data_IF_847454686944
#
_entry.id   IF_847454686944
#
_cell.length_a   1.000
_cell.length_b   1.000
_cell.length_c   1.000
_cell.angle_alpha   90.00
_cell.angle_beta   90.00
_cell.angle_gamma   90.00
#
_symmetry.space_group_name_H-M   'P 1'
#
loop_
_entity.id
_entity.type
_entity.pdbx_description
1 polymer ?
#
# COMPACT_ATOMS: atom_id res chain seq x y z
N UNK A 1 -12.36 11.33 -6.66
CA UNK A 1 -11.80 10.43 -5.93
C UNK A 1 -12.26 9.66 -5.37
N UNK A 2 -11.61 7.90 -5.08
CA UNK A 2 -12.43 7.62 -4.17
C UNK A 2 -11.55 6.51 -3.48
N UNK A 3 -11.23 6.76 -1.84
CA UNK A 3 -10.32 5.68 -1.25
C UNK A 3 -10.80 4.20 -1.36
N UNK A 4 -9.66 3.76 -1.25
CA UNK A 4 -10.31 2.02 -1.62
C UNK A 4 -9.00 1.69 -0.62
N UNK A 5 -10.06 1.45 0.67
CA UNK A 5 -9.19 0.06 1.56
C UNK A 5 -10.08 -0.60 1.67
N UNK A 6 -9.52 -2.25 2.42
CA UNK A 6 -9.95 -2.86 2.51
C UNK A 6 -9.50 -4.00 3.48
N UNK A 7 -10.79 -4.42 4.83
CA UNK A 7 -10.56 -4.97 5.70
C UNK A 7 -10.31 -6.44 5.23
N UNK A 8 -9.17 -7.27 5.50
CA UNK A 8 -8.99 -8.64 5.32
C UNK A 8 -9.32 -9.58 6.04
N UNK A 9 -10.17 -8.98 7.33
CA UNK A 9 -10.78 -9.67 7.95
C UNK A 9 -12.06 -9.30 8.30
N UNK A 10 -13.38 -10.11 8.51
CA UNK A 10 -14.70 -9.12 8.92
C UNK A 10 -14.60 -9.39 10.53
N UNK A 11 -14.91 -8.63 11.20
CA UNK A 11 -15.09 -8.36 12.36
C UNK A 11 -16.42 -9.10 12.25
N UNK A 12 -16.68 -9.83 12.44
CA UNK A 12 -18.13 -10.03 13.40
C UNK A 12 -17.83 -10.65 14.75
N UNK A 13 -18.55 -9.99 16.25
CA UNK A 13 -18.08 -10.64 17.20
C UNK A 13 -18.15 -12.01 17.25
N UNK A 14 -18.40 -13.24 15.96
CA UNK A 14 -18.04 -14.61 16.25
C UNK A 14 -17.79 -14.95 15.24
N UNK A 15 -16.75 -14.33 14.46
CA UNK A 15 -15.63 -14.99 13.09
C UNK A 15 -14.66 -15.27 14.31
N UNK A 16 -14.36 -16.46 13.51
CA UNK A 16 -13.24 -17.17 13.88
C UNK A 16 -11.45 -16.43 13.66
N UNK A 17 -10.84 -15.74 15.08
CA UNK A 17 -9.91 -15.51 14.84
C UNK A 17 -8.58 -16.47 14.24
N UNK A 18 -8.23 -15.94 13.33
CA UNK A 18 -7.42 -16.95 12.13
C UNK A 18 -5.54 -17.42 13.02
N UNK A 19 -5.86 -18.79 13.62
CA UNK A 19 -4.63 -19.17 14.56
C UNK A 19 -3.60 -18.93 13.45
N UNK A 20 -2.09 -18.72 14.21
CA UNK A 20 -0.94 -18.24 13.22
C UNK A 20 -0.80 -19.77 12.37
N UNK A 21 -0.67 -19.61 11.04
CA UNK A 21 -0.57 -20.67 10.28
C UNK A 21 0.67 -21.89 10.62
N UNK A 22 0.83 -23.27 10.88
CA UNK A 22 2.23 -23.62 10.59
C UNK A 22 3.05 -23.55 9.63
N UNK A 23 3.95 -22.77 9.22
CA UNK A 23 4.97 -23.02 7.88
C UNK A 23 5.92 -24.05 8.23
N UNK A 24 5.75 -25.57 7.53
CA UNK A 24 6.93 -26.22 7.47
C UNK A 24 7.65 -26.04 6.66
N UNK A 25 9.54 -25.33 7.42
CA UNK A 25 10.22 -24.99 6.46
C UNK A 25 10.17 -25.82 5.45
N UNK A 26 10.31 -27.23 5.40
CA UNK A 26 10.72 -28.04 4.31
C UNK A 26 10.08 -28.45 3.50
N UNK A 27 8.10 -27.68 3.38
CA UNK A 27 7.33 -27.77 2.48
C UNK A 27 7.32 -26.38 1.54
N UNK A 28 8.20 -25.22 2.04
CA UNK A 28 8.42 -24.05 1.34
C UNK A 28 9.02 -24.80 -0.15
N UNK A 29 8.25 -23.91 -1.22
CA UNK A 29 8.36 -24.62 -2.83
C UNK A 29 9.14 -23.39 -3.47
N UNK A 30 10.33 -23.69 -3.97
CA UNK A 30 11.00 -22.40 -4.51
C UNK A 30 11.15 -23.04 -6.27
N UNK A 31 11.09 -21.55 -6.94
CA UNK A 31 11.24 -22.00 -8.54
C UNK A 31 12.25 -21.02 -8.88
N UNK A 32 13.03 -21.34 -9.94
CA UNK A 32 14.20 -20.77 -11.04
C UNK A 32 13.15 -19.95 -11.70
N UNK A 33 12.15 -20.15 -12.09
CA UNK A 33 11.58 -18.62 -13.48
C UNK A 33 10.20 -18.28 -12.93
N UNK A 34 10.41 -16.89 -13.25
CA UNK A 34 11.29 -16.01 -14.21
C UNK A 34 12.46 -15.78 -13.83
N UNK A 35 13.60 -15.75 -14.08
CA UNK A 35 15.17 -15.78 -13.81
C UNK A 35 14.83 -14.57 -12.53
N UNK A 36 15.82 -14.57 -11.66
CA UNK A 36 15.97 -13.37 -10.68
C UNK A 36 16.72 -12.19 -11.40
N UNK A 37 17.20 -12.39 -11.94
CA UNK A 37 18.08 -11.50 -12.59
C UNK A 37 16.80 -10.25 -13.95
N UNK A 38 15.51 -10.68 -14.22
CA UNK A 38 14.69 -10.24 -14.71
C UNK A 38 13.64 -9.63 -13.81
N UNK A 39 13.48 -9.88 -13.07
CA UNK A 39 12.77 -9.47 -11.54
C UNK A 39 13.04 -7.78 -11.16
N UNK A 40 14.21 -7.33 -11.50
CA UNK A 40 14.71 -5.90 -11.67
C UNK A 40 13.93 -5.18 -12.37
N UNK A 41 13.18 -5.60 -13.21
CA UNK A 41 13.26 -4.99 -14.82
C UNK A 41 11.27 -4.72 -14.46
N UNK A 42 10.88 -5.62 -13.89
CA UNK A 42 8.91 -5.51 -13.83
C UNK A 42 8.37 -6.16 -15.25
N UNK A 43 7.85 -7.17 -15.02
CA UNK A 43 7.58 -8.19 -15.89
C UNK A 43 5.93 -7.72 -15.58
N UNK A 44 5.48 -7.01 -16.53
CA UNK A 44 4.21 -6.59 -16.86
C UNK A 44 3.42 -7.64 -17.90
N UNK A 45 3.86 -8.41 -17.90
CA UNK A 45 3.45 -10.23 -18.57
C UNK A 45 2.01 -10.49 -17.66
N UNK A 46 0.94 -9.40 -17.11
CA UNK A 46 -0.43 -9.79 -17.48
C UNK A 46 -0.76 -9.81 -19.47
N UNK A 47 -1.52 -10.84 -19.04
CA UNK A 47 -1.41 -11.84 -20.68
C UNK A 47 -2.34 -10.71 -21.61
N UNK A 48 -1.83 -9.15 -21.50
CA UNK A 48 -2.24 -8.22 -22.24
C UNK A 48 -1.41 -7.25 -22.64
N UNK A 49 -1.57 -6.39 -23.69
CA UNK A 49 -0.19 -5.65 -24.55
C UNK A 49 -0.16 -4.41 -23.11
N UNK A 50 0.20 -4.19 -22.06
CA UNK A 50 -0.16 -2.95 -21.69
C UNK A 50 1.58 -2.43 -21.58
N UNK A 51 2.08 -1.80 -21.73
CA UNK A 51 3.26 -1.31 -21.85
C UNK A 51 3.05 0.20 -20.93
N UNK A 52 3.14 0.06 -19.88
CA UNK A 52 3.23 1.27 -19.31
C UNK A 52 4.76 1.73 -19.24
N UNK A 53 5.53 1.13 -19.40
CA UNK A 53 6.74 1.79 -19.29
C UNK A 53 6.75 2.53 -20.81
N UNK A 54 6.27 2.20 -21.79
CA UNK A 54 7.14 2.90 -23.43
C UNK A 54 5.46 3.96 -22.87
N UNK A 55 4.23 3.52 -22.03
CA UNK A 55 3.49 5.18 -21.87
C UNK A 55 3.87 6.05 -21.08
N UNK A 56 5.03 5.91 -20.45
CA UNK A 56 6.03 6.86 -19.62
C UNK A 56 7.28 7.55 -20.16
N UNK A 57 7.74 6.63 -21.87
CA UNK A 57 8.20 7.60 -22.24
C UNK A 57 8.16 9.28 -22.86
N UNK A 58 6.82 8.91 -22.80
CA UNK A 58 6.05 10.17 -23.76
C UNK A 58 5.31 11.26 -22.22
N UNK A 59 6.52 12.13 -21.70
CA UNK A 59 6.12 13.31 -20.56
C UNK A 59 4.56 13.84 -20.57
N UNK A 60 4.03 13.74 -22.14
CA UNK A 60 2.83 13.62 -21.91
C UNK A 60 1.41 13.16 -21.22
N UNK A 61 1.89 12.29 -20.91
CA UNK A 61 1.12 11.32 -19.96
C UNK A 61 0.62 11.23 -18.57
N UNK A 62 1.86 12.32 -17.72
CA UNK A 62 1.75 13.24 -16.91
C UNK A 62 0.28 13.87 -16.54
N UNK A 63 -0.07 14.59 -17.48
CA UNK A 63 -1.63 15.65 -17.73
C UNK A 63 -2.70 14.16 -17.10
N UNK A 64 -2.64 13.08 -17.57
CA UNK A 64 -3.46 12.45 -17.17
C UNK A 64 -3.36 11.36 -16.29
N UNK A 65 -2.35 11.65 -15.38
CA UNK A 65 -2.70 11.21 -13.78
C UNK A 65 -3.73 11.79 -13.11
N UNK A 66 -4.40 10.72 -12.17
CA UNK A 66 -4.91 11.77 -10.69
C UNK A 66 -3.94 12.92 -10.29
N UNK A 67 -2.81 12.74 -10.16
CA UNK A 67 -2.24 13.18 -9.41
C UNK A 67 -0.68 13.49 -9.91
N UNK A 68 0.16 14.94 -10.44
CA UNK A 68 1.28 14.85 -11.27
C UNK A 68 1.92 15.65 -9.85
N UNK A 69 3.41 15.26 -9.52
CA UNK A 69 4.02 15.78 -8.37
C UNK A 69 5.39 16.32 -8.97
N UNK A 70 5.58 16.58 -10.21
CA UNK A 70 6.10 16.81 -10.99
C UNK A 70 5.90 18.45 -11.41
N UNK A 71 4.54 18.68 -11.33
CA UNK A 71 4.06 20.01 -11.20
C UNK A 71 4.99 21.15 -10.70
N UNK A 72 5.07 22.00 -10.97
CA UNK A 72 5.88 23.62 -10.45
C UNK A 72 4.85 24.36 -10.32
N UNK A 73 3.73 24.60 -11.00
CA UNK A 73 2.68 25.78 -11.20
C UNK A 73 1.95 25.99 -9.72
N UNK A 74 1.34 27.13 -9.34
CA UNK A 74 0.83 27.69 -8.52
C UNK A 74 -0.39 26.72 -7.89
N UNK A 75 -1.05 25.75 -8.95
CA UNK A 75 -2.15 24.95 -8.37
C UNK A 75 -1.46 23.58 -8.52
N UNK A 76 0.12 23.06 -8.35
CA UNK A 76 0.69 22.16 -8.23
C UNK A 76 0.30 21.38 -6.68
N UNK A 77 0.62 20.16 -6.47
CA UNK A 77 0.20 19.44 -5.45
C UNK A 77 1.42 19.68 -4.60
N UNK A 78 2.28 20.25 -4.87
CA UNK A 78 3.66 20.43 -4.61
C UNK A 78 3.48 22.18 -3.52
N UNK A 79 2.90 23.23 -4.61
CA UNK A 79 3.10 24.48 -4.01
C UNK A 79 1.98 24.57 -3.37
N UNK A 80 0.32 24.29 -3.67
CA UNK A 80 -0.55 24.12 -2.79
C UNK A 80 -0.44 23.42 -1.29
N UNK A 81 0.28 22.25 -1.42
CA UNK A 81 0.83 21.33 -0.03
C UNK A 81 1.60 21.87 0.94
N UNK A 82 2.92 23.23 -0.13
CA UNK A 82 3.70 23.56 1.04
C UNK A 82 3.12 24.63 1.51
N UNK A 83 2.09 25.66 1.09
CA UNK A 83 1.28 26.32 1.91
C UNK A 83 0.51 26.11 2.99
N UNK A 84 -0.01 24.48 2.76
CA UNK A 84 -1.01 23.79 3.59
C UNK A 84 -0.37 23.76 4.68
N UNK A 85 0.76 22.76 4.57
CA UNK A 85 1.57 22.16 5.43
C UNK A 85 2.57 22.89 6.09
N UNK A 86 2.68 24.02 5.55
CA UNK A 86 3.41 24.89 5.64
C UNK A 86 5.31 24.07 6.01
N UNK A 87 5.52 23.47 5.07
CA UNK A 87 7.28 22.76 4.79
C UNK A 87 7.47 23.01 3.56
N UNK A 88 8.66 22.60 3.35
CA UNK A 88 10.06 22.77 2.22
C UNK A 88 9.14 22.40 0.91
N UNK A 89 8.52 21.64 1.19
CA UNK A 89 8.14 20.99 -0.04
C UNK A 89 7.15 19.41 0.38
N UNK A 90 6.53 18.86 -0.54
CA UNK A 90 5.41 17.91 -0.46
C UNK A 90 5.77 16.91 -2.14
N UNK A 91 6.29 16.06 -1.71
CA UNK A 91 6.26 14.71 -2.04
C UNK A 91 5.07 13.71 -2.36
N UNK A 92 5.49 12.71 -3.43
CA UNK A 92 4.58 11.56 -3.42
C UNK A 92 4.52 10.44 -2.14
N UNK A 93 5.81 10.19 -1.47
CA UNK A 93 5.88 9.88 -0.42
C UNK A 93 5.03 10.33 0.75
N UNK A 94 5.50 11.80 1.14
CA UNK A 94 4.75 12.30 2.44
C UNK A 94 3.17 12.11 1.86
N UNK A 95 2.62 12.74 1.06
CA UNK A 95 1.19 12.28 0.65
C UNK A 95 0.48 10.80 0.74
N UNK A 96 1.12 9.76 0.35
CA UNK A 96 0.89 8.73 0.76
C UNK A 96 0.84 7.95 2.20
N UNK A 97 1.74 8.52 2.54
CA UNK A 97 2.02 7.80 4.47
C UNK A 97 1.16 9.16 5.17
N UNK A 98 0.61 10.08 4.64
CA UNK A 98 0.21 11.23 5.40
C UNK A 98 -0.92 10.69 5.44
N UNK A 99 -2.05 10.41 4.34
CA UNK A 99 -2.82 9.27 4.23
C UNK A 99 -2.97 8.27 5.08
N UNK A 100 -2.35 7.30 5.09
CA UNK A 100 -2.69 6.20 5.57
C UNK A 100 -1.88 6.10 6.99
N UNK A 101 -1.43 7.25 7.66
CA UNK A 101 -1.14 7.18 9.14
C UNK A 101 -2.14 7.60 9.77
N UNK A 102 -2.53 8.76 8.95
CA UNK A 102 -3.55 9.64 9.79
C UNK A 102 -5.38 8.69 9.96
N UNK A 103 -5.64 8.33 8.91
CA UNK A 103 -6.60 7.38 8.97
C UNK A 103 -6.70 6.44 10.07
N UNK A 104 -5.61 5.75 9.69
CA UNK A 104 -5.14 4.53 11.05
C UNK A 104 -4.98 5.27 12.89
N UNK A 105 -5.02 6.79 12.67
CA UNK A 105 -4.39 7.39 13.71
C UNK A 105 -3.64 6.54 14.29
N UNK A 106 -2.47 6.53 14.00
CA UNK A 106 -1.51 5.86 14.17
C UNK A 106 -0.45 7.20 14.60
N UNK A 107 -0.63 8.47 14.71
CA UNK A 107 0.34 9.77 15.07
C UNK A 107 -0.52 9.98 16.22
N UNK A 108 -1.45 9.91 16.83
CA UNK A 108 -2.16 10.15 18.14
C UNK A 108 -1.50 9.85 19.30
N UNK A 109 -0.25 9.10 19.60
CA UNK A 109 0.10 8.85 20.58
C UNK A 109 1.82 8.62 20.13
N UNK A 110 2.58 8.85 22.02
CA UNK A 110 3.97 8.64 22.16
C UNK A 110 4.47 7.70 20.74
N UNK A 111 5.55 7.24 20.44
CA UNK A 111 5.79 6.18 19.31
C UNK A 111 7.23 5.94 19.06
N UNK A 112 7.80 4.96 18.86
CA UNK A 112 9.01 4.70 18.43
C UNK A 112 8.81 4.04 17.23
N UNK A 113 9.25 5.11 15.75
CA UNK A 113 9.03 4.21 14.36
C UNK A 113 10.69 3.85 13.81
N UNK A 114 10.01 2.59 13.26
CA UNK A 114 11.68 1.88 12.67
C UNK A 114 11.01 2.07 11.13
N UNK A 115 11.89 2.87 10.62
CA UNK A 115 11.52 2.93 9.06
C UNK A 115 12.79 3.21 8.16
N UNK A 116 12.09 2.42 6.80
CA UNK A 116 13.52 3.07 5.76
C UNK A 116 13.49 4.52 4.85
N UNK A 117 12.49 5.09 5.43
CA UNK A 117 11.94 6.45 4.64
C UNK A 117 11.86 7.74 5.83
N UNK A 118 13.26 7.45 6.62
CA UNK A 118 13.34 8.32 8.07
C UNK A 118 13.12 9.94 7.65
N UNK A 119 13.27 11.01 6.55
CA UNK A 119 13.37 11.95 6.38
C UNK A 119 11.39 12.39 6.34
N UNK A 120 10.83 11.40 5.52
CA UNK A 120 9.52 11.48 4.82
C UNK A 120 8.77 11.29 6.36
N UNK A 121 8.87 10.54 6.99
CA UNK A 121 8.54 9.72 8.44
C UNK A 121 8.54 11.62 9.37
N UNK A 122 9.91 12.02 9.53
CA UNK A 122 9.99 13.12 10.11
C UNK A 122 9.14 14.34 9.85
N UNK A 123 9.11 14.28 8.47
CA UNK A 123 8.33 15.44 8.00
C UNK A 123 6.74 15.78 8.37
N UNK A 124 6.54 14.27 8.15
CA UNK A 124 4.51 13.70 9.07
C UNK A 124 4.69 14.24 10.19
N UNK A 125 5.62 13.74 10.72
CA UNK A 125 5.18 14.12 12.45
C UNK A 125 5.41 15.54 13.01
N UNK A 126 6.52 16.22 12.26
CA UNK A 126 6.39 17.34 12.46
C UNK A 126 5.43 18.28 11.85
N UNK A 127 4.36 18.25 10.64
CA UNK A 127 3.56 18.79 10.33
C UNK A 127 2.39 18.06 11.49
N UNK A 128 2.48 16.98 11.18
CA UNK A 128 0.76 15.94 12.20
C UNK A 128 0.94 16.83 14.01
N UNK A 129 2.40 17.34 14.36
CA UNK A 129 2.35 18.00 15.81
C UNK A 129 2.20 18.96 15.52
N UNK A 130 2.57 19.59 14.42
CA UNK A 130 1.94 21.46 14.17
C UNK A 130 0.41 21.68 14.01
N UNK A 131 -0.02 20.76 13.09
CA UNK A 131 -1.18 20.85 12.84
C UNK A 131 -2.67 20.51 14.24
N UNK A 132 -1.99 19.18 15.02
CA UNK A 132 -3.19 19.08 15.97
C UNK A 132 -2.70 19.97 17.10
N UNK A 133 -1.17 20.84 17.17
CA UNK A 133 -1.15 21.18 18.49
C UNK A 133 -0.68 20.13 19.58
N UNK A 134 -0.71 18.95 19.02
CA UNK A 134 -0.01 17.52 19.87
C UNK A 134 1.12 18.00 20.26
N UNK A 135 1.35 17.48 21.34
CA UNK A 135 2.70 16.86 22.32
C UNK A 135 3.45 15.77 22.26
N UNK A 136 3.12 15.36 21.12
CA UNK A 136 3.25 13.83 20.60
C UNK A 136 4.87 13.39 20.70
N UNK A 137 5.58 12.43 21.67
CA UNK A 137 6.89 12.60 21.31
C UNK A 137 7.10 11.23 20.43
N UNK A 138 7.91 11.66 19.33
CA UNK A 138 8.17 10.88 17.80
C UNK A 138 9.59 10.80 17.75
N UNK A 139 10.03 9.03 17.99
CA UNK A 139 11.34 9.15 18.07
C UNK A 139 11.66 8.14 16.52
N UNK A 140 12.61 8.79 15.68
CA UNK A 140 12.61 8.00 14.11
C UNK A 140 13.87 7.41 14.01
N UNK A 141 13.81 5.73 13.94
CA UNK A 141 15.17 5.37 13.57
C UNK A 141 15.21 4.63 12.04
N UNK A 142 16.02 4.43 11.93
CA UNK A 142 16.50 3.21 10.12
C UNK A 142 17.04 1.98 10.93
N UNK A 143 17.75 1.90 12.58
CA UNK A 143 18.24 0.88 12.98
C UNK A 143 17.73 1.05 14.26
N UNK A 144 17.22 0.57 14.82
CA UNK A 144 17.02 0.15 16.64
C UNK A 144 18.09 0.12 16.74
N UNK A 145 18.22 1.45 18.39
CA UNK A 145 18.64 0.89 19.78
C UNK A 145 18.90 -0.38 20.14
N UNK A 146 19.99 -1.79 20.53
CA UNK A 146 19.67 -2.41 21.44
C UNK A 146 18.69 -2.72 22.56
N UNK A 147 18.14 -1.31 22.84
CA UNK A 147 17.26 -1.79 24.03
C UNK A 147 15.73 -1.02 23.33
N UNK A 148 15.68 -0.53 22.58
CA UNK A 148 14.50 0.29 21.83
C UNK A 148 13.80 -0.71 21.11
N UNK A 149 12.11 -0.74 21.22
CA UNK A 149 11.60 -1.65 20.36
C UNK A 149 10.47 -0.71 19.85
N UNK A 150 9.87 -0.96 18.60
CA UNK A 150 9.27 0.11 17.76
C UNK A 150 7.79 -0.12 18.19
N UNK A 151 7.32 1.01 18.37
CA UNK A 151 5.59 0.68 18.14
C UNK A 151 5.06 0.50 17.15
N UNK A 152 5.97 1.60 15.92
CA UNK A 152 5.47 1.73 14.40
C UNK A 152 6.51 0.83 13.50
N UNK A 153 6.39 0.12 12.30
CA UNK A 153 7.19 0.02 11.70
C UNK A 153 6.83 0.41 10.27
N UNK A 154 7.49 1.04 9.32
CA UNK A 154 7.30 1.40 8.08
C UNK A 154 7.75 0.75 7.22
N UNK A 155 7.84 0.09 6.11
CA UNK A 155 8.80 -0.57 4.90
C UNK A 155 8.11 0.69 3.45
N UNK A 156 8.52 1.00 2.81
CA UNK A 156 9.03 1.66 1.74
C UNK A 156 9.87 0.47 1.08
N UNK A 157 9.35 -0.01 -0.57
CA UNK A 157 10.63 -0.90 -0.89
C UNK A 157 11.00 -0.33 -1.77
N UNK A 158 10.66 0.52 -3.10
CA UNK A 158 10.70 1.12 -4.22
C UNK A 158 9.33 2.05 -4.73
N UNK A 159 10.54 3.16 -5.24
CA UNK A 159 9.41 4.10 -6.07
C UNK A 159 8.58 3.83 -7.62
N UNK A 160 9.15 2.45 -7.99
CA UNK A 160 8.58 1.78 -9.27
C UNK A 160 7.61 0.58 -8.22
N UNK A 161 7.18 -0.10 -9.70
CA UNK A 161 6.00 -0.95 -9.44
C UNK A 161 7.38 -2.29 -9.58
N UNK A 162 7.03 -3.24 -8.22
CA UNK A 162 7.84 -4.15 -8.49
C UNK A 162 6.78 -5.49 -8.72
N UNK A 163 7.31 -6.59 -9.21
CA UNK A 163 7.47 -7.80 -9.66
C UNK A 163 7.10 -8.51 -8.23
N UNK A 164 5.78 -9.20 -8.04
CA UNK A 164 5.30 -9.87 -6.91
C UNK A 164 6.38 -10.71 -6.08
N UNK A 165 6.80 -11.08 -6.53
CA UNK A 165 7.89 -12.41 -5.97
C UNK A 165 8.93 -11.98 -5.55
N UNK A 166 9.57 -10.54 -6.01
CA UNK A 166 10.63 -9.90 -5.74
C UNK A 166 10.32 -9.13 -4.06
N UNK A 167 9.25 -9.04 -4.19
CA UNK A 167 8.72 -7.93 -3.03
C UNK A 167 8.58 -8.87 -1.82
N UNK A 168 7.82 -10.06 -1.84
CA UNK A 168 7.58 -10.87 -1.26
C UNK A 168 9.30 -11.28 -0.47
N UNK A 169 10.19 -11.43 -1.39
CA UNK A 169 11.56 -11.99 -0.74
C UNK A 169 11.66 -10.37 0.07
N UNK A 170 11.63 -9.32 -0.42
CA UNK A 170 12.14 -7.87 0.43
C UNK A 170 10.92 -8.13 2.08
N UNK A 171 10.04 -8.29 2.05
CA UNK A 171 8.93 -8.19 3.15
C UNK A 171 9.47 -9.59 3.89
N UNK A 172 9.45 -10.62 3.60
CA UNK A 172 10.25 -11.54 4.39
C UNK A 172 11.59 -11.45 5.00
N UNK A 173 12.75 -10.91 4.57
CA UNK A 173 13.94 -10.53 4.86
C UNK A 173 13.62 -9.40 5.78
N UNK A 174 12.48 -8.17 5.34
CA UNK A 174 12.39 -7.41 6.50
C UNK A 174 11.56 -7.99 7.94
N UNK A 175 10.59 -8.89 7.63
CA UNK A 175 10.23 -9.80 8.74
C UNK A 175 11.03 -10.23 9.63
N UNK A 176 11.92 -11.01 9.01
CA UNK A 176 12.76 -11.76 10.33
C UNK A 176 13.68 -10.22 11.26
N UNK A 177 13.68 -9.62 10.72
CA UNK A 177 14.52 -8.42 10.91
C UNK A 177 13.73 -7.18 11.92
N UNK A 178 12.57 -7.13 11.74
CA UNK A 178 11.53 -6.44 12.03
C UNK A 178 10.77 -6.77 13.30
N UNK A 179 10.17 -8.46 13.21
CA UNK A 179 9.64 -8.65 14.11
C UNK A 179 10.09 -8.94 15.47
N UNK A 180 11.47 -9.20 15.60
CA UNK A 180 11.80 -9.07 16.85
C UNK A 180 12.43 -7.68 17.84
N UNK A 181 12.59 -6.41 16.95
CA UNK A 181 12.23 -5.50 17.31
C UNK A 181 10.97 -4.66 17.65
N UNK A 182 9.90 -5.24 17.18
CA UNK A 182 8.53 -4.79 17.38
C UNK A 182 8.08 -4.76 18.97
N UNK A 183 7.11 -4.16 19.39
CA UNK A 183 6.65 -4.03 20.91
C UNK A 183 5.72 -4.62 20.63
N UNK A 184 4.76 -5.57 21.73
CA UNK A 184 3.62 -5.95 21.58
C UNK A 184 2.61 -5.25 21.18
N UNK A 185 1.59 -5.15 20.33
CA UNK A 185 0.94 -3.85 20.40
C UNK A 185 1.12 -2.96 19.22
N UNK A 186 2.63 -3.16 18.33
CA UNK A 186 2.93 -2.40 17.97
C UNK A 186 1.95 -2.85 16.18
N UNK A 187 2.36 -1.60 15.17
CA UNK A 187 1.87 -1.51 14.17
C UNK A 187 2.68 -1.53 13.03
N UNK A 188 2.64 -2.45 11.63
CA UNK A 188 3.10 -2.33 10.87
C UNK A 188 3.09 -1.92 9.48
N UNK A 189 3.04 -1.08 8.78
CA UNK A 189 3.08 -0.54 7.18
C UNK A 189 3.87 -1.40 6.31
N UNK A 190 3.88 -1.97 5.42
CA UNK A 190 4.37 -2.51 4.62
C UNK A 190 4.05 -2.31 2.48
N UNK A 191 5.01 -1.19 2.10
CA UNK A 191 4.15 -1.46 1.07
C UNK A 191 4.11 -3.01 0.02
N UNK A 192 3.17 -3.03 -0.48
CA UNK A 192 2.58 -4.37 -1.42
C UNK A 192 2.42 -3.69 -3.18
N UNK A 193 2.63 -4.28 -4.53
CA UNK A 193 2.04 -4.01 -5.70
C UNK A 193 0.83 -5.13 -5.92
N UNK A 194 1.28 -6.03 -6.93
CA UNK A 194 -0.50 -7.27 -6.70
C UNK A 194 -0.45 -7.70 -6.33
N UNK A 195 -1.13 -7.95 -6.00
CA UNK A 195 -2.04 -9.46 -5.05
C UNK A 195 -1.98 -10.85 -6.15
N UNK A 196 -1.75 -11.12 -6.83
CA UNK A 196 -2.31 -12.21 -7.76
C UNK A 196 -1.55 -13.59 -7.75
N UNK A 197 -0.30 -13.15 -7.51
CA UNK A 197 0.17 -14.81 -6.89
C UNK A 197 0.17 -15.32 -5.59
N UNK A 198 0.24 -16.74 -5.76
CA UNK A 198 -0.28 -17.18 -4.43
C UNK A 198 0.95 -17.11 -3.33
N UNK A 199 2.34 -16.84 -3.39
CA UNK A 199 3.10 -17.10 -2.74
C UNK A 199 2.75 -15.28 -1.91
N UNK A 200 2.24 -14.11 -2.81
CA UNK A 200 1.93 -12.96 -2.12
C UNK A 200 0.67 -13.27 -1.45
N UNK A 201 -0.42 -14.15 -1.44
CA UNK A 201 -1.59 -13.96 -1.22
C UNK A 201 -1.55 -14.89 0.43
N UNK A 202 -1.02 -15.78 0.50
CA UNK A 202 -0.10 -16.67 1.53
C UNK A 202 0.51 -15.86 2.46
N UNK A 203 1.65 -14.86 1.67
CA UNK A 203 2.34 -14.05 2.59
C UNK A 203 1.70 -13.13 3.46
N UNK A 204 0.74 -12.27 2.88
CA UNK A 204 -0.11 -11.56 3.34
C UNK A 204 -1.51 -12.34 4.25
N UNK A 205 -1.51 -13.43 4.42
CA UNK A 205 -2.45 -13.99 5.08
C UNK A 205 -1.45 -14.25 6.20
N UNK A 206 -0.33 -15.27 5.91
CA UNK A 206 0.72 -14.74 7.38
C UNK A 206 0.37 -13.98 8.00
N UNK A 207 0.99 -12.76 7.72
CA UNK A 207 1.39 -11.67 8.08
C UNK A 207 -0.14 -10.98 9.05
N UNK A 208 -1.16 -11.26 8.06
CA UNK A 208 -2.34 -10.79 9.10
C UNK A 208 -2.85 -11.68 9.76
N UNK A 209 -2.50 -13.08 10.21
CA UNK A 209 -2.27 -13.98 11.39
C UNK A 209 -1.45 -13.56 12.85
N UNK A 210 -0.31 -12.46 12.38
CA UNK A 210 0.07 -12.33 13.83
C UNK A 210 0.09 -10.81 14.22
N UNK A 211 -1.23 -10.10 13.63
CA UNK A 211 -1.71 -8.83 14.12
C UNK A 211 -3.62 -8.75 14.49
N UNK A 212 -4.02 -8.00 14.90
CA UNK A 212 -5.44 -7.97 15.49
C UNK A 212 -6.29 -7.58 14.25
N UNK A 213 -5.82 -6.54 13.76
CA UNK A 213 -6.07 -6.18 12.48
C UNK A 213 -5.31 -5.82 11.03
N UNK A 214 -5.68 -6.08 10.17
CA UNK A 214 -5.17 -5.69 8.54
C UNK A 214 -5.88 -5.63 8.03
N UNK A 215 -5.31 -4.62 6.79
CA UNK A 215 -6.00 -3.45 6.07
C UNK A 215 -5.46 -3.91 5.00
N UNK A 216 -5.57 -4.06 3.37
CA UNK A 216 -5.17 -3.32 2.12
C UNK A 216 -5.63 -1.56 1.52
N UNK A 217 -4.82 -0.76 1.50
CA UNK A 217 -5.08 0.59 1.37
C UNK A 217 -4.37 0.74 0.05
N UNK A 218 -4.96 1.35 -0.71
CA UNK A 218 -4.54 2.03 -2.38
C UNK A 218 -4.36 3.49 -1.95
N UNK A 219 -3.68 4.34 -1.22
CA UNK A 219 -4.01 5.99 -1.00
C UNK A 219 -4.51 6.57 -2.49
N UNK A 220 -4.71 8.29 -2.28
CA UNK A 220 -5.65 8.21 -3.57
C UNK A 220 -4.39 8.77 -4.00
N UNK A 221 -3.34 9.13 -3.35
CA UNK A 221 -2.24 9.94 -4.40
C UNK A 221 -1.71 8.66 -4.99
N UNK A 222 -1.93 7.70 -4.50
CA UNK A 222 -1.26 6.28 -5.73
C UNK A 222 -1.91 6.25 -6.89
N UNK A 223 -1.08 6.38 -8.12
CA UNK A 223 -1.71 6.02 -8.92
C UNK A 223 -2.43 5.14 -9.31
N UNK A 224 -3.56 5.50 -10.62
CA UNK A 224 -3.96 4.28 -10.81
C UNK A 224 -3.38 3.05 -12.14
N UNK A 225 -2.45 3.76 -12.46
CA UNK A 225 -1.19 3.46 -13.59
C UNK A 225 -0.66 2.02 -12.84
N UNK A 226 -0.26 2.71 -11.69
CA UNK A 226 0.50 1.87 -10.40
C UNK A 226 -0.11 0.95 -9.84
N UNK A 227 0.85 -0.29 -9.41
CA UNK A 227 0.09 -1.40 -9.00
C UNK A 227 0.33 -1.39 -7.05
N UNK A 228 0.94 -0.17 -6.90
CA UNK A 228 1.33 0.09 -5.87
C UNK A 228 0.52 0.53 -4.55
N UNK A 229 0.11 -0.50 -3.26
CA UNK A 229 -0.36 -0.34 -2.13
C UNK A 229 0.34 -0.69 -0.76
N UNK A 230 -0.80 -0.49 0.15
CA UNK A 230 0.14 -0.55 1.46
C UNK A 230 -0.79 -1.63 2.14
N UNK A 231 -0.23 -2.54 2.86
CA UNK A 231 -0.61 -3.92 3.76
C UNK A 231 -0.37 -2.79 5.38
N UNK A 232 -1.57 -2.33 5.77
CA UNK A 232 -1.34 -1.97 7.11
C UNK A 232 -2.22 -2.79 8.03
N UNK A 233 -1.32 -3.13 9.17
CA UNK A 233 -1.27 -4.33 10.02
C UNK A 233 -1.27 -3.60 11.57
N UNK A 234 -2.41 -3.97 12.40
CA UNK A 234 -2.46 -3.45 13.72
C UNK A 234 -2.81 -4.05 15.10
N UNK A 235 -2.00 -3.38 15.99
CA UNK A 235 -2.15 -4.41 17.19
C UNK A 235 -1.56 -5.59 17.09
N UNK A 236 -0.13 -6.01 17.08
CA UNK A 236 0.73 -7.39 16.45
C UNK A 236 0.79 -7.95 18.17
N UNK A 237 -0.27 -9.19 17.74
CA UNK A 237 -0.40 -10.35 18.87
C UNK A 237 1.04 -10.62 19.82
N UNK A 238 0.90 -10.93 21.54
CA UNK A 238 1.82 -10.85 22.42
C UNK A 238 2.54 -12.02 22.14
N UNK A 239 2.48 -13.15 21.54
CA UNK A 239 3.31 -14.34 21.20
C UNK A 239 3.11 -14.34 19.99
N UNK A 240 4.45 -14.01 18.66
CA UNK A 240 4.66 -14.01 17.46
C UNK A 240 6.22 -14.59 17.50
N UNK A 241 5.84 -15.97 16.90
CA UNK A 241 7.36 -16.14 16.51
C UNK A 241 7.26 -16.39 15.15
N UNK A 242 8.10 -15.80 14.35
CA UNK A 242 8.53 -16.32 12.82
C UNK A 242 8.97 -17.27 12.84
N UNK A 243 8.86 -17.91 11.70
CA UNK A 243 9.21 -19.38 10.94
C UNK A 243 10.82 -19.31 10.17
N UNK A 244 11.64 -19.76 10.85
CA UNK A 244 13.12 -19.83 10.42
C UNK A 244 13.23 -20.12 8.76
N UNK A 245 13.12 -18.71 7.94
CA UNK A 245 13.52 -18.88 6.45
C UNK A 245 14.84 -19.52 6.51
N UNK A 246 14.87 -20.54 5.58
CA UNK A 246 16.21 -21.04 5.38
C UNK A 246 17.27 -19.76 4.72
N UNK A 247 18.54 -19.97 5.63
CA UNK A 247 19.42 -18.89 5.42
C UNK A 247 19.78 -18.65 4.21
N UNK A 248 20.00 -19.92 3.04
CA UNK A 248 20.35 -19.27 1.61
C UNK A 248 19.58 -19.98 0.75
N UNK A 249 19.38 -19.07 0.19
CA UNK A 249 18.47 -19.10 -1.50
C UNK A 249 20.01 -18.62 -2.32
N UNK A 250 19.75 -19.60 -3.51
CA UNK A 250 20.94 -19.47 -4.31
C UNK A 250 20.47 -18.07 -4.67
N UNK A 251 21.29 -17.13 -5.12
CA UNK A 251 21.11 -15.51 -6.03
C UNK A 251 19.94 -16.52 -7.05
N UNK A 252 19.61 -17.16 -7.88
CA UNK A 252 18.94 -17.54 -8.91
C UNK A 252 17.44 -18.29 -8.29
N UNK A 253 17.55 -18.72 -7.16
CA UNK A 253 15.91 -19.13 -6.77
C UNK A 253 15.36 -18.48 -5.89
N UNK A 254 13.62 -18.08 -6.04
CA UNK A 254 12.88 -17.22 -5.40
C UNK A 254 11.78 -18.44 -4.53
N UNK A 255 11.28 -18.12 -3.79
CA UNK A 255 9.91 -18.61 -2.92
C UNK A 255 8.91 -18.60 -4.14
N UNK A 256 7.93 -19.58 -4.31
CA UNK A 256 6.73 -19.56 -4.77
C UNK A 256 5.45 -20.12 -4.41
N UNK A 257 5.47 -20.46 -2.80
CA UNK A 257 4.98 -21.08 -1.65
C UNK A 257 5.43 -21.42 -0.66
N UNK A 258 4.57 -21.09 0.43
CA UNK A 258 4.33 -20.88 1.81
C UNK A 258 4.09 -22.40 1.71
N UNK A 259 2.75 -22.81 1.02
CA UNK A 259 2.39 -24.10 1.32
C UNK A 259 1.51 -23.94 2.55
N UNK A 260 0.96 -22.78 2.65
CA UNK A 260 -0.32 -22.29 3.54
C UNK A 260 -2.07 -22.47 2.80
N UNK A 261 -2.29 -23.30 3.68
CA UNK A 261 -4.01 -23.45 3.28
C UNK A 261 -4.86 -22.26 3.65
N UNK A 262 -5.54 -21.33 2.64
CA UNK A 262 -5.86 -20.44 2.12
C UNK A 262 -7.26 -20.87 2.48
N UNK A 263 -8.45 -20.01 3.93
CA UNK A 263 -9.84 -19.86 3.83
C UNK A 263 -10.02 -19.26 2.95
N UNK A 264 -11.40 -19.77 1.91
CA UNK A 264 -12.33 -18.99 1.26
C UNK A 264 -12.82 -17.73 1.35
N UNK A 265 -13.13 -17.69 2.50
CA UNK A 265 -13.66 -16.17 2.68
C UNK A 265 -12.53 -14.81 2.45
N UNK A 266 -11.23 -15.50 2.97
CA UNK A 266 -10.44 -14.26 2.57
C UNK A 266 -9.45 -14.44 1.22
N UNK A 267 -9.03 -15.71 0.42
CA UNK A 267 -9.00 -15.73 -1.24
C UNK A 267 -10.44 -14.88 -1.53
N UNK A 268 -11.59 -15.17 -1.48
CA UNK A 268 -12.65 -14.69 -1.81
C UNK A 268 -12.34 -12.66 -1.88
N UNK A 269 -11.86 -12.09 -0.77
CA UNK A 269 -11.53 -10.60 -0.44
C UNK A 269 -10.59 -10.46 -1.25
N UNK A 270 -9.70 -11.13 -1.17
CA UNK A 270 -8.09 -10.93 -2.31
C UNK A 270 -9.07 -10.62 -4.13
N UNK A 271 -9.65 -11.51 -3.86
CA UNK A 271 -10.05 -11.75 -5.40
C UNK A 271 -11.29 -10.24 -5.79
N UNK A 272 -11.89 -10.10 -4.74
CA UNK A 272 -12.59 -8.74 -4.76
C UNK A 272 -11.95 -7.32 -4.66
N UNK A 273 -10.85 -7.47 -4.30
CA UNK A 273 -9.50 -6.39 -4.48
C UNK A 273 -9.17 -6.15 -5.61
N UNK A 274 -9.08 -7.25 -6.35
CA UNK A 274 -8.16 -7.71 -7.85
C UNK A 274 -9.25 -6.98 -8.88
N UNK A 275 -10.67 -7.38 -8.56
CA UNK A 275 -11.53 -7.48 -9.18
C UNK A 275 -12.23 -5.57 -9.53
N UNK A 276 -11.30 -5.16 -8.63
CA UNK A 276 -12.19 -3.55 -8.21
C UNK A 276 -10.78 -2.78 -9.06
N UNK A 277 -9.33 -3.00 -8.59
CA UNK A 277 -8.42 -2.31 -8.94
C UNK A 277 -7.24 -2.61 -10.18
N UNK A 278 -7.73 -3.70 -11.01
CA UNK A 278 -6.80 -4.14 -11.98
C UNK A 278 -7.99 -3.30 -13.05
N UNK A 279 -9.48 -3.19 -13.48
CA UNK A 279 -10.07 -2.41 -14.18
C UNK A 279 -10.09 -0.87 -13.73
N UNK A 280 -9.31 -0.47 -12.96
CA UNK A 280 -9.69 1.09 -12.72
C UNK A 280 -7.62 1.34 -13.90
N UNK A 281 -6.98 0.89 -13.14
CA UNK A 281 -5.93 0.99 -14.17
C UNK A 281 -5.78 0.39 -15.76
N UNK A 282 -6.83 -0.41 -16.21
CA UNK A 282 -6.67 -0.39 -17.46
C UNK A 282 -7.80 0.62 -18.04
N UNK A 283 -8.35 1.66 -17.27
CA UNK A 283 -9.59 2.61 -17.76
C UNK A 283 -8.21 4.09 -17.95
N UNK A 284 -7.57 3.87 -16.66
CA UNK A 284 -6.59 4.97 -17.23
C UNK A 284 -5.51 5.06 -17.81
N UNK A 285 -5.07 3.82 -18.15
CA UNK A 285 -3.99 3.44 -19.07
C UNK A 285 -4.94 3.69 -20.57
N UNK A 286 -5.80 3.54 -21.22
CA UNK A 286 -6.53 3.60 -21.95
C UNK A 286 -6.95 5.16 -22.45
N UNK A 287 -7.48 5.95 -21.14
CA UNK A 287 -7.57 7.29 -21.44
C UNK A 287 -6.24 8.14 -21.37
N UNK A 288 -5.26 7.99 -21.01
CA UNK A 288 -3.81 8.32 -20.87
C UNK A 288 -3.71 8.01 -22.71
N UNK A 289 -3.47 6.71 -22.88
CA UNK A 289 -3.17 6.44 -24.60
C UNK A 289 -3.94 7.29 -25.45
N UNK A 290 -5.11 7.19 -25.41
CA UNK A 290 -6.22 8.24 -25.93
C UNK A 290 -5.63 9.40 -26.67
N UNK A 291 -5.33 9.74 -25.31
CA UNK A 291 -4.61 11.51 -25.15
C UNK A 291 -3.89 11.64 -25.48
N UNK A 292 -2.71 10.78 -25.47
CA UNK A 292 -1.33 10.60 -26.53
C UNK A 292 -1.45 10.29 -27.59
N UNK A 293 -2.03 10.02 -28.27
CA UNK A 293 -2.81 9.40 -29.59
C UNK A 293 -3.12 10.31 -30.15
N UNK A 294 -3.56 11.42 -29.81
CA UNK A 294 -4.53 12.60 -30.27
C UNK A 294 -3.97 13.47 -30.78
N UNK A 295 -2.48 13.70 -30.04
CA UNK A 295 -1.54 14.70 -30.17
C UNK A 295 -2.08 15.93 -29.93
N UNK A 296 -2.80 16.16 -29.49
CA UNK A 296 -3.55 17.67 -29.34
C UNK A 296 -3.23 17.91 -27.70
N UNK A 297 -1.98 18.68 -27.24
CA UNK A 297 -1.13 18.57 -26.12
C UNK A 297 -1.76 19.63 -25.53
N UNK A 298 -2.40 20.85 -26.03
CA UNK A 298 -2.89 22.16 -25.51
C UNK A 298 -4.55 22.51 -26.05
N UNK A 299 -4.68 21.15 -26.00
CA UNK A 299 -6.54 21.78 -26.73
C UNK A 299 -7.39 21.55 -25.28
N UNK A 300 -8.99 21.52 -26.19
CA UNK A 300 -9.93 21.33 -24.66
C UNK A 300 -9.60 19.84 -23.67
N UNK A 301 -9.04 18.78 -24.64
CA UNK A 301 -9.25 17.57 -23.78
C UNK A 301 -7.51 17.71 -22.40
N UNK A 302 -6.75 18.75 -22.68
CA UNK A 302 -5.63 18.96 -22.17
C UNK A 302 -6.18 19.72 -20.39
N UNK A 303 -7.12 20.75 -21.10
CA UNK A 303 -7.27 21.73 -20.21
C UNK A 303 -8.30 20.68 -19.12
N UNK A 304 -8.83 20.23 -19.32
CA UNK A 304 -9.77 19.28 -18.98
C UNK A 304 -9.33 18.33 -17.94
N UNK A 305 -8.53 17.74 -18.38
CA UNK A 305 -7.21 16.76 -17.47
C UNK A 305 -6.43 17.36 -16.62
N UNK A 306 -6.28 18.62 -17.02
CA UNK A 306 -5.39 20.12 -15.89
C UNK A 306 -6.58 20.11 -14.70
N UNK A 307 -7.96 20.23 -15.45
CA UNK A 307 -9.03 20.95 -14.24
C UNK A 307 -9.38 20.42 -13.41
N UNK A 308 -9.02 18.71 -13.69
CA UNK A 308 -9.34 17.33 -13.01
C UNK A 308 -8.06 17.10 -12.16
N UNK A 309 -7.09 17.47 -12.39
CA UNK A 309 -5.87 17.52 -11.33
C UNK A 309 -5.95 18.58 -10.24
N UNK A 310 -6.20 19.58 -10.60
CA UNK A 310 -6.00 20.25 -9.47
C UNK A 310 -7.81 20.28 -8.94
N UNK A 311 -8.96 20.04 -9.36
CA UNK A 311 -9.84 19.58 -8.43
C UNK A 311 -9.97 18.37 -7.56
N UNK A 312 -8.46 17.41 -7.64
CA UNK A 312 -8.16 16.10 -6.88
C UNK A 312 -7.47 16.61 -5.86
N UNK A 313 -6.44 17.59 -6.22
CA UNK A 313 -5.80 18.54 -5.28
C UNK A 313 -6.53 18.81 -4.14
N UNK A 314 -6.88 20.21 -4.47
CA UNK A 314 -8.03 20.23 -3.68
C UNK A 314 -8.69 19.88 -3.03
N UNK A 315 -9.35 18.57 -3.47
CA UNK A 315 -10.60 17.71 -2.41
C UNK A 315 -9.51 16.81 -1.79
N UNK A 316 -8.07 16.80 -2.25
CA UNK A 316 -7.19 15.59 -1.32
C UNK A 316 -6.74 16.54 0.05
N UNK A 317 -6.74 18.06 0.07
CA UNK A 317 -5.99 18.67 0.89
C UNK A 317 -7.45 19.16 1.50
N UNK A 318 -8.41 19.49 1.20
CA UNK A 318 -9.66 19.55 1.98
C UNK A 318 -10.04 17.84 2.97
N UNK A 319 -9.89 16.96 2.61
CA UNK A 319 -10.02 16.04 2.83
C UNK A 319 -9.02 15.36 3.78
N UNK A 320 -7.67 15.85 3.74
CA UNK A 320 -6.92 15.09 4.99
C UNK A 320 -6.07 16.22 5.52
N UNK A 321 -7.05 17.56 5.48
CA UNK A 321 -6.74 18.69 7.01
C UNK A 321 -7.22 18.61 7.94
N UNK A 322 -8.85 18.49 7.51
CA UNK A 322 -9.97 17.72 8.81
C UNK A 322 -9.35 16.49 9.43
N UNK A 323 -8.64 16.87 10.62
CA UNK A 323 -8.88 15.83 11.03
C UNK A 323 -9.91 14.98 12.21
N UNK A 324 -10.97 15.93 12.27
CA UNK A 324 -12.32 15.46 12.82
C UNK A 324 -13.15 14.40 11.91
N UNK A 325 -12.83 14.31 10.85
CA UNK A 325 -13.31 13.38 9.65
C UNK A 325 -12.94 11.80 9.37
N UNK A 326 -11.40 11.97 10.10
CA UNK A 326 -10.83 10.59 9.63
C UNK A 326 -11.85 9.17 9.81
N UNK A 327 -12.17 8.94 11.33
CA UNK A 327 -12.66 7.81 11.70
C UNK A 327 -13.70 7.65 11.10
N UNK A 328 -14.70 9.07 10.81
CA UNK A 328 -16.03 8.84 9.44
C UNK A 328 -15.34 8.52 8.48
N UNK A 329 -14.41 8.67 7.86
CA UNK A 329 -13.77 8.64 6.27
C UNK A 329 -13.35 7.05 6.58
N UNK A 330 -12.39 6.60 7.26
CA UNK A 330 -11.99 4.64 7.27
C UNK A 330 -13.30 4.05 7.79
N UNK A 331 -14.55 4.43 8.57
CA UNK A 331 -15.93 3.67 8.54
C UNK A 331 -15.97 3.92 7.45
N UNK A 332 -16.83 4.99 6.66
CA UNK A 332 -17.52 4.68 5.33
C UNK A 332 -17.18 4.16 4.38
N UNK A 333 -15.79 4.63 4.23
CA UNK A 333 -14.68 3.42 3.36
C UNK A 333 -15.00 1.78 3.47
N UNK A 334 -14.50 1.79 4.45
CA UNK A 334 -14.41 0.18 5.38
C UNK A 334 -15.87 -0.50 4.93
N UNK A 335 -17.03 0.33 5.09
CA UNK A 335 -18.45 -0.07 5.20
C UNK A 335 -19.05 -0.24 3.61
N UNK A 336 -18.37 0.72 2.96
CA UNK A 336 -18.21 0.09 1.72
C UNK A 336 -17.87 -0.89 0.66
N UNK A 337 -16.59 -1.16 1.01
CA UNK A 337 -15.69 -2.46 0.75
C UNK A 337 -16.10 -3.29 1.51
N UNK A 338 -16.38 -3.69 2.18
CA UNK A 338 -16.92 -4.41 3.30
C UNK A 338 -18.22 -5.29 2.33
N UNK A 339 -19.33 -3.92 1.95
CA UNK A 339 -20.31 -4.58 1.69
C UNK A 339 -20.51 -5.22 0.22
N UNK A 340 -19.44 -4.76 -0.59
CA UNK A 340 -19.04 -4.93 -1.86
C UNK A 340 -18.23 -6.53 -2.09
N UNK A 341 -17.48 -6.67 -1.35
CA UNK A 341 -17.05 -7.92 -0.91
C UNK A 341 -17.87 -9.18 -0.50
N UNK A 342 -18.47 -8.78 0.48
CA UNK A 342 -19.28 -9.31 1.17
C UNK A 342 -20.56 -10.02 0.10
N UNK A 343 -21.20 -9.14 -0.92
CA UNK A 343 -21.86 -9.17 -1.76
C UNK A 343 -21.43 -10.60 -2.95
N UNK A 344 -20.12 -10.54 -3.36
CA UNK A 344 -19.46 -11.45 -3.92
C UNK A 344 -19.80 -12.82 -3.48
N UNK A 345 -19.68 -12.67 -2.07
CA UNK A 345 -19.77 -14.01 -1.44
C UNK A 345 -20.78 -14.98 -1.66
N UNK A 346 -21.96 -14.08 -1.71
CA UNK A 346 -23.58 -14.45 -1.99
C UNK A 346 -23.69 -15.13 -3.20
N UNK A 347 -23.17 -14.84 -4.18
CA UNK A 347 -22.97 -15.36 -5.41
C UNK A 347 -22.64 -16.70 -5.76
N UNK A 348 -21.42 -17.17 -5.31
CA UNK A 348 -20.65 -18.02 -5.39
C UNK A 348 -21.58 -19.45 -4.48
N UNK A 349 -22.27 -19.14 -3.29
CA UNK A 349 -23.18 -19.82 -2.46
C UNK A 349 -24.57 -20.06 -3.50
N UNK A 350 -25.06 -19.22 -4.69
CA UNK A 350 -25.96 -19.27 -4.96
C UNK A 350 -25.91 -20.79 -6.62
N UNK A 351 -24.80 -21.32 -6.79
CA UNK A 351 -24.39 -22.19 -7.58
C UNK A 351 -23.68 -22.94 -7.20
N UNK A 352 -23.48 -23.31 -5.49
CA UNK A 352 -23.14 -24.71 -4.91
C UNK A 352 -24.80 -25.41 -4.32
#
# INVERSE_FOLDING_TARGET
>A
MKLNIYRLYISHKDSPKFDIPEVNVKNISLSNDPSPKLIKYGFNKTTDNFNVIDLMKDDHYKIGLNFDFDRTDAESINVVGKKTFNITGIDHNFCMFWEILNLFGMLAIDQTILTNIKNTMTNITSVYNKMTKAKVNTKIYETMPPKEKASLIVNKYSDVDLEEDAVVHLIINDLQRSIPLAAPGSSMIFQIFSCQTAIMTELIFFMMSLFNEAYIIKPLTSSDLSNEKFLVLGDMKKKVSMFDIPKKYSSSTYMSSLNIDLPVEYVTIIQCINSELIPQKFLMYNNIQAYIRSKMYEGAQYQELYRCQNKNIASWIEMFTDFSKFEDLLKSTLDKSDKKCILSRRIENVFD
#
